data_IF_288500173063
#
_entry.id   IF_288500173063
#
_cell.length_a   1.000
_cell.length_b   1.000
_cell.length_c   1.000
_cell.angle_alpha   90.00
_cell.angle_beta   90.00
_cell.angle_gamma   90.00
#
_symmetry.space_group_name_H-M   'P 1'
#
loop_
_entity.id
_entity.type
_entity.pdbx_description
1 polymer ?
#
# COMPACT_ATOMS: atom_id res chain seq x y z
N UNK A 1 -19.84 1.38 1.11
CA UNK A 1 -19.98 1.06 -0.41
C UNK A 1 -19.37 1.57 -1.51
N UNK A 2 -18.49 1.16 -2.48
CA UNK A 2 -18.41 1.91 -3.44
C UNK A 2 -19.24 1.55 -4.37
N UNK A 3 -19.50 2.74 -5.38
CA UNK A 3 -20.13 2.72 -6.59
C UNK A 3 -19.33 2.89 -7.74
N UNK A 4 -19.19 1.56 -8.75
CA UNK A 4 -18.57 2.41 -10.07
C UNK A 4 -19.46 1.83 -10.95
N UNK A 5 -19.35 3.39 -11.79
CA UNK A 5 -20.57 3.25 -13.06
C UNK A 5 -19.85 3.07 -13.93
N UNK A 6 -19.86 2.12 -14.93
CA UNK A 6 -18.92 1.90 -16.45
C UNK A 6 -20.51 2.16 -17.66
N UNK A 7 -19.89 2.45 -18.48
CA UNK A 7 -21.14 2.51 -19.75
C UNK A 7 -20.97 2.07 -21.05
N UNK A 8 -21.48 1.16 -21.68
CA UNK A 8 -21.08 0.71 -22.89
C UNK A 8 -22.06 0.18 -24.13
N UNK A 9 -22.01 1.37 -25.38
CA UNK A 9 -22.99 0.93 -26.13
C UNK A 9 -22.76 0.36 -27.24
N UNK A 10 -22.98 -0.90 -27.53
CA UNK A 10 -22.64 -2.09 -28.79
C UNK A 10 -23.22 -1.96 -29.92
N UNK A 11 -23.58 -0.63 -30.27
CA UNK A 11 -23.66 0.19 -31.77
C UNK A 11 -22.15 0.83 -32.11
N UNK A 12 -21.99 1.71 -31.17
CA UNK A 12 -21.12 2.77 -31.86
C UNK A 12 -19.34 2.95 -30.77
N UNK A 13 -19.31 1.45 -29.74
CA UNK A 13 -18.49 1.46 -28.94
C UNK A 13 -18.10 2.19 -28.20
N UNK A 14 -18.74 3.02 -27.62
CA UNK A 14 -18.49 4.58 -26.98
C UNK A 14 -18.32 3.45 -25.31
N UNK A 15 -17.45 3.57 -24.30
CA UNK A 15 -17.76 3.77 -23.06
C UNK A 15 -17.57 4.39 -22.28
N UNK A 16 -17.72 5.95 -22.64
CA UNK A 16 -17.78 6.34 -21.79
C UNK A 16 -19.04 7.67 -21.91
N UNK A 17 -19.58 7.83 -20.60
CA UNK A 17 -20.94 8.98 -20.33
C UNK A 17 -21.02 10.32 -19.65
N UNK A 18 -20.87 11.34 -19.58
CA UNK A 18 -20.27 12.25 -18.81
C UNK A 18 -21.64 12.14 -18.12
N UNK A 19 -22.55 11.90 -18.01
CA UNK A 19 -23.82 11.87 -17.26
C UNK A 19 -23.58 10.92 -15.82
N UNK A 20 -22.97 9.96 -16.21
CA UNK A 20 -22.81 8.80 -15.88
C UNK A 20 -21.38 9.26 -15.01
N UNK A 21 -20.60 9.64 -15.09
CA UNK A 21 -19.53 10.28 -14.52
C UNK A 21 -19.72 10.81 -13.18
N UNK A 22 -20.86 11.58 -13.68
CA UNK A 22 -21.07 12.73 -12.29
C UNK A 22 -22.10 11.51 -11.52
N UNK A 23 -22.90 11.09 -12.16
CA UNK A 23 -23.36 10.09 -11.77
C UNK A 23 -22.86 9.06 -9.86
N UNK A 24 -21.66 8.73 -10.93
CA UNK A 24 -20.46 8.08 -10.00
C UNK A 24 -20.19 8.69 -8.86
N UNK A 25 -20.00 9.99 -9.10
CA UNK A 25 -19.27 10.90 -8.55
C UNK A 25 -19.94 11.32 -6.91
N UNK A 26 -21.54 11.22 -7.96
CA UNK A 26 -22.84 11.57 -6.50
C UNK A 26 -23.35 10.66 -5.67
N UNK A 27 -23.02 9.34 -6.06
CA UNK A 27 -23.46 8.05 -5.55
C UNK A 27 -22.03 7.60 -4.38
N UNK A 28 -20.68 8.06 -4.73
CA UNK A 28 -19.62 7.43 -4.37
C UNK A 28 -19.78 9.14 -2.67
N UNK A 29 -20.40 10.14 -3.07
CA UNK A 29 -20.49 11.26 -2.03
C UNK A 29 -20.98 10.67 -0.82
N UNK A 30 -22.15 9.96 -1.23
CA UNK A 30 -23.21 9.58 -0.05
C UNK A 30 -23.87 8.48 0.31
N UNK A 31 -22.62 7.82 -0.16
CA UNK A 31 -22.43 6.08 0.21
C UNK A 31 -21.56 5.22 0.80
N UNK A 32 -20.22 6.28 -0.37
CA UNK A 32 -19.13 5.81 0.41
C UNK A 32 -18.77 5.88 2.34
N UNK A 33 -18.10 4.90 2.65
CA UNK A 33 -17.85 5.26 3.94
C UNK A 33 -18.99 4.81 5.27
N UNK A 34 -19.80 4.34 4.54
CA UNK A 34 -21.14 3.57 4.76
C UNK A 34 -20.80 1.66 4.88
N UNK A 35 -20.48 1.18 6.02
CA UNK A 35 -20.27 -0.59 5.66
C UNK A 35 -21.82 -1.15 5.55
N UNK A 36 -21.71 -1.90 4.24
CA UNK A 36 -23.13 -2.86 4.54
C UNK A 36 -22.52 -4.36 3.82
N UNK A 37 -21.86 -4.72 4.52
CA UNK A 37 -21.06 -5.92 4.27
C UNK A 37 -19.85 -6.25 4.04
N UNK A 38 -19.40 -7.17 4.17
CA UNK A 38 -17.88 -7.18 3.84
C UNK A 38 -17.39 -8.68 2.30
N UNK A 39 -18.05 -8.82 1.78
CA UNK A 39 -18.21 -9.89 0.80
C UNK A 39 -18.07 -8.85 -0.18
N UNK A 40 -18.70 -7.85 -0.61
CA UNK A 40 -18.45 -6.87 -1.60
C UNK A 40 -17.94 -5.15 -1.01
N UNK A 41 -16.72 -4.90 -1.60
CA UNK A 41 -16.23 -3.63 -1.32
C UNK A 41 -16.80 -2.42 -2.01
N UNK A 42 -17.10 -3.08 -3.60
CA UNK A 42 -17.84 -2.08 -4.46
C UNK A 42 -18.86 -2.87 -5.34
N UNK A 43 -20.02 -2.29 -5.05
CA UNK A 43 -20.95 -2.27 -6.88
C UNK A 43 -20.33 -2.15 -7.51
N UNK A 44 -20.33 -2.78 -9.20
CA UNK A 44 -19.83 -2.02 -10.32
C UNK A 44 -20.98 -2.41 -11.35
N UNK A 45 -21.83 -1.30 -11.17
CA UNK A 45 -23.07 -1.12 -12.53
C UNK A 45 -22.42 -0.63 -13.91
N UNK A 46 -22.34 -1.14 -14.62
CA UNK A 46 -22.58 -1.05 -16.21
C UNK A 46 -23.78 -0.99 -16.85
N UNK A 47 -24.02 0.02 -16.92
CA UNK A 47 -25.00 0.04 -18.00
C UNK A 47 -24.69 -0.05 -19.50
N UNK A 48 -25.79 -0.80 -20.27
CA UNK A 48 -25.15 -1.50 -21.48
C UNK A 48 -26.82 -0.66 -22.49
N UNK A 49 -25.88 0.07 -23.31
CA UNK A 49 -26.68 0.69 -24.59
C UNK A 49 -26.49 -0.53 -26.00
N UNK A 50 -27.78 -0.43 -26.74
CA UNK A 50 -28.06 -1.30 -27.40
C UNK A 50 -27.53 -2.93 -27.73
N UNK A 51 -27.62 -3.54 -26.87
CA UNK A 51 -27.62 -4.57 -25.98
C UNK A 51 -27.90 -5.63 -27.52
N UNK A 52 -27.54 -6.87 -28.18
CA UNK A 52 -27.70 -7.58 -28.62
C UNK A 52 -29.03 -8.58 -28.33
N UNK A 53 -29.66 -8.71 -28.70
CA UNK A 53 -31.10 -9.33 -28.30
C UNK A 53 -30.43 -10.79 -27.50
N UNK A 54 -29.37 -11.35 -27.79
CA UNK A 54 -29.38 -12.78 -27.36
C UNK A 54 -28.44 -12.92 -25.79
N UNK A 55 -28.03 -11.32 -25.93
CA UNK A 55 -27.15 -11.20 -24.73
C UNK A 55 -27.68 -11.20 -23.00
N UNK A 56 -27.24 -12.21 -22.33
CA UNK A 56 -27.17 -12.53 -21.42
C UNK A 56 -26.52 -11.48 -20.28
N UNK A 57 -27.05 -10.48 -19.31
CA UNK A 57 -26.62 -9.44 -18.47
C UNK A 57 -26.04 -10.40 -17.76
N UNK A 58 -24.82 -9.67 -17.18
CA UNK A 58 -24.10 -10.06 -16.37
C UNK A 58 -24.17 -9.91 -14.86
N UNK A 59 -24.30 -10.63 -13.85
CA UNK A 59 -24.76 -10.39 -12.30
C UNK A 59 -23.54 -11.61 -11.86
N UNK A 60 -22.59 -10.96 -11.14
CA UNK A 60 -21.39 -11.90 -10.74
C UNK A 60 -20.54 -11.28 -9.92
N UNK A 61 -19.72 -12.28 -9.09
CA UNK A 61 -18.17 -11.74 -8.28
C UNK A 61 -17.37 -11.56 -9.21
N UNK A 62 -16.44 -10.54 -9.20
CA UNK A 62 -15.23 -9.53 -9.90
C UNK A 62 -14.11 -10.08 -9.25
N UNK A 63 -13.34 -10.60 -9.35
CA UNK A 63 -12.07 -9.91 -7.91
C UNK A 63 -12.40 -10.76 -6.63
N UNK A 64 -13.67 -11.39 -6.50
CA UNK A 64 -14.08 -11.65 -5.67
C UNK A 64 -14.69 -10.43 -4.61
N UNK A 65 -14.28 -9.30 -4.75
CA UNK A 65 -14.42 -8.20 -3.87
C UNK A 65 -15.51 -7.17 -4.73
N UNK A 66 -16.04 -7.83 -5.28
CA UNK A 66 -16.73 -6.57 -6.70
C UNK A 66 -18.18 -7.40 -7.40
N UNK A 67 -19.34 -6.79 -6.62
CA UNK A 67 -20.07 -7.07 -7.44
C UNK A 67 -20.47 -6.43 -8.69
N UNK A 68 -20.36 -7.29 -9.66
CA UNK A 68 -20.52 -6.68 -11.02
C UNK A 68 -21.98 -6.93 -11.42
N UNK A 69 -22.97 -5.76 -11.51
CA UNK A 69 -24.10 -5.97 -11.85
C UNK A 69 -24.20 -5.14 -13.43
N UNK A 70 -24.54 -5.85 -14.86
CA UNK A 70 -25.19 -5.19 -16.06
C UNK A 70 -26.65 -4.87 -15.97
N UNK A 71 -26.73 -3.58 -15.87
CA UNK A 71 -28.38 -3.08 -16.70
C UNK A 71 -28.55 -2.69 -18.08
N UNK A 72 -29.81 -2.91 -18.41
CA UNK A 72 -29.97 -1.87 -19.56
C UNK A 72 -30.03 -0.28 -19.41
N UNK A 73 -29.26 0.08 -20.44
CA UNK A 73 -29.61 1.99 -20.34
C UNK A 73 -30.74 1.92 -21.53
N UNK A 74 -30.60 3.34 -21.81
CA UNK A 74 -31.15 3.78 -23.08
C UNK A 74 -30.61 5.50 -22.91
N UNK A 75 -29.24 5.69 -23.08
CA UNK A 75 -28.46 7.28 -23.34
C UNK A 75 -28.51 7.54 -24.31
N UNK A 76 -29.19 8.73 -24.80
CA UNK A 76 -28.93 9.20 -26.08
C UNK A 76 -27.59 10.22 -26.33
N UNK A 77 -27.04 10.50 -25.47
CA UNK A 77 -25.76 11.73 -25.34
C UNK A 77 -25.19 11.13 -24.40
N UNK A 78 -23.76 10.66 -24.71
CA UNK A 78 -22.80 10.19 -24.45
C UNK A 78 -21.91 11.45 -23.75
N UNK A 79 -21.73 12.86 -24.82
CA UNK A 79 -20.55 13.41 -24.41
C UNK A 79 -21.09 14.93 -23.40
N UNK A 80 -22.87 14.66 -23.51
CA UNK A 80 -22.91 16.39 -22.92
C UNK A 80 -23.95 15.63 -21.74
N UNK A 81 -24.04 16.54 -20.53
CA UNK A 81 -24.45 16.28 -19.64
C UNK A 81 -26.00 15.94 -19.72
N UNK A 82 -26.94 15.53 -19.24
CA UNK A 82 -28.39 15.86 -19.43
C UNK A 82 -28.92 15.32 -17.87
N UNK A 83 -30.04 15.78 -17.17
CA UNK A 83 -30.87 15.88 -16.25
C UNK A 83 -31.23 14.60 -16.23
N UNK A 84 -32.63 14.42 -17.17
CA UNK A 84 -33.03 13.23 -17.33
C UNK A 84 -32.97 11.91 -17.63
N UNK A 85 -31.59 11.76 -18.18
CA UNK A 85 -30.56 10.98 -17.96
C UNK A 85 -30.15 10.17 -16.82
N UNK A 86 -29.67 11.21 -16.02
CA UNK A 86 -29.08 11.50 -15.06
C UNK A 86 -30.03 11.02 -13.78
N UNK A 87 -31.34 11.17 -13.60
CA UNK A 87 -32.35 10.92 -12.87
C UNK A 87 -33.33 9.36 -13.15
N UNK A 88 -33.03 8.84 -14.01
CA UNK A 88 -33.20 7.89 -15.04
C UNK A 88 -32.31 6.49 -14.55
N UNK A 89 -30.88 6.76 -14.75
CA UNK A 89 -29.88 6.29 -14.27
C UNK A 89 -29.75 5.95 -12.62
N UNK A 90 -29.93 7.22 -11.67
CA UNK A 90 -30.21 7.04 -10.20
C UNK A 90 -31.08 6.15 -10.32
N UNK A 91 -32.13 6.74 -10.56
CA UNK A 91 -33.30 5.64 -10.25
C UNK A 91 -33.11 4.17 -10.10
N UNK A 92 -32.18 3.76 -11.22
CA UNK A 92 -31.89 2.85 -11.83
C UNK A 92 -30.80 1.63 -10.89
N UNK A 93 -30.12 2.30 -10.05
CA UNK A 93 -29.32 1.92 -9.18
C UNK A 93 -30.37 1.16 -8.25
N UNK A 94 -30.88 1.35 -7.93
CA UNK A 94 -32.16 0.28 -6.66
C UNK A 94 -32.01 -0.87 -7.47
N UNK A 95 -31.93 -0.61 -8.82
CA UNK A 95 -32.40 -2.87 -9.00
C UNK A 95 -31.21 -3.45 -9.25
N UNK A 96 -29.76 -2.41 -9.46
CA UNK A 96 -28.50 -2.92 -9.18
C UNK A 96 -28.13 -3.24 -7.83
N UNK A 97 -28.37 -2.78 -6.69
CA UNK A 97 -28.71 -2.89 -5.19
C UNK A 97 -29.25 -3.79 -4.98
N UNK A 98 -30.50 -4.47 -5.68
CA UNK A 98 -31.56 -5.74 -4.98
C UNK A 98 -30.99 -6.66 -6.32
N UNK A 99 -30.15 -6.27 -6.98
CA UNK A 99 -29.59 -7.85 -8.03
C UNK A 99 -28.32 -8.41 -6.96
N UNK A 100 -27.68 -8.04 -6.43
CA UNK A 100 -26.46 -8.19 -5.78
C UNK A 100 -26.28 -9.08 -4.56
N UNK A 101 -27.45 -9.38 -4.28
CA UNK A 101 -28.09 -10.84 -3.36
C UNK A 101 -28.39 -11.57 -4.06
N UNK A 102 -28.34 -11.94 -5.64
CA UNK A 102 -28.55 -12.86 -6.58
C UNK A 102 -27.04 -13.29 -7.08
N UNK A 103 -25.86 -12.66 -6.48
CA UNK A 103 -24.82 -13.41 -6.75
C UNK A 103 -24.55 -14.67 -6.24
N UNK A 104 -24.05 -15.66 -7.19
CA UNK A 104 -23.88 -16.64 -6.49
C UNK A 104 -22.60 -16.89 -5.94
N UNK A 105 -22.41 -16.93 -5.07
CA UNK A 105 -21.15 -17.30 -4.05
C UNK A 105 -20.75 -18.51 -3.28
N UNK A 106 -19.60 -19.14 -2.80
CA UNK A 106 -19.47 -20.21 -2.31
C UNK A 106 -19.49 -19.75 -1.09
N UNK A 107 -19.55 -19.16 -0.01
CA UNK A 107 -19.40 -18.38 0.87
C UNK A 107 -20.87 -17.72 1.36
N UNK A 108 -21.00 -17.79 2.52
CA UNK A 108 -22.56 -16.62 3.17
C UNK A 108 -22.24 -15.34 2.53
N UNK A 109 -23.02 -14.97 1.77
CA UNK A 109 -23.36 -13.38 1.41
C UNK A 109 -23.75 -12.59 2.92
N UNK A 110 -22.66 -11.78 3.24
CA UNK A 110 -23.09 -10.65 4.31
C UNK A 110 -23.73 -9.43 4.03
N UNK A 111 -24.33 -9.39 2.67
CA UNK A 111 -24.49 -8.30 2.32
C UNK A 111 -25.95 -7.51 3.07
N UNK A 112 -25.58 -6.52 3.33
CA UNK A 112 -27.16 -5.60 4.06
C UNK A 112 -27.76 -4.63 3.36
N UNK A 113 -28.57 -5.53 2.03
CA UNK A 113 -29.68 -4.69 1.07
C UNK A 113 -30.13 -3.40 1.81
N UNK A 114 -30.85 -4.21 2.73
CA UNK A 114 -32.03 -3.17 3.34
C UNK A 114 -31.56 -1.51 4.03
N UNK A 115 -30.33 -2.01 4.85
CA UNK A 115 -29.33 -0.60 5.28
C UNK A 115 -28.72 0.22 3.90
N UNK A 116 -28.23 -0.12 2.74
CA UNK A 116 -28.23 -0.21 1.86
C UNK A 116 -29.18 0.53 0.85
N UNK A 117 -30.21 0.27 1.06
CA UNK A 117 -31.31 0.84 0.41
C UNK A 117 -31.83 2.02 0.77
N UNK A 118 -31.93 1.93 2.27
CA UNK A 118 -31.94 3.42 3.27
C UNK A 118 -31.27 4.34 2.94
N UNK A 119 -30.02 3.91 3.01
CA UNK A 119 -29.28 5.10 3.09
C UNK A 119 -29.46 5.70 1.42
N UNK A 120 -29.42 4.82 0.35
CA UNK A 120 -29.21 5.36 -1.12
C UNK A 120 -30.99 5.96 -1.52
N UNK A 121 -31.94 5.93 -0.46
CA UNK A 121 -32.92 6.61 -0.75
C UNK A 121 -32.86 7.95 -0.23
N UNK A 122 -32.01 8.46 1.44
CA UNK A 122 -31.56 9.27 1.41
C UNK A 122 -30.63 10.21 0.73
N UNK A 123 -30.25 9.43 0.05
CA UNK A 123 -29.35 9.92 -1.05
C UNK A 123 -29.87 10.62 -2.08
N UNK A 124 -30.69 10.24 -2.55
CA UNK A 124 -31.88 10.63 -4.20
C UNK A 124 -32.04 11.88 -3.97
N UNK A 125 -32.87 12.08 -2.12
CA UNK A 125 -33.28 13.37 -1.53
C UNK A 125 -32.14 14.44 -1.57
N UNK A 126 -30.90 14.17 -2.10
CA UNK A 126 -29.52 15.40 -2.18
C UNK A 126 -29.52 15.80 -4.15
N UNK A 127 -30.36 14.72 -4.62
CA UNK A 127 -29.58 14.88 -6.08
C UNK A 127 -30.17 16.67 -6.42
N UNK A 128 -29.07 16.53 -7.86
CA UNK A 128 -29.77 17.67 -8.62
C UNK A 128 -31.07 17.64 -8.88
N UNK A 129 -32.04 18.72 -8.80
CA UNK A 129 -33.33 18.91 -9.50
C UNK A 129 -33.83 19.34 -10.39
N UNK A 130 -32.54 19.76 -11.24
CA UNK A 130 -32.34 20.66 -12.10
C UNK A 130 -31.37 20.16 -12.82
N UNK A 131 -31.37 20.70 -14.34
CA UNK A 131 -30.07 20.88 -15.00
C UNK A 131 -28.81 21.71 -14.53
N UNK A 132 -29.43 22.99 -14.18
CA UNK A 132 -28.89 23.93 -13.28
C UNK A 132 -27.53 23.81 -12.33
N UNK A 133 -28.46 23.11 -11.33
CA UNK A 133 -27.93 22.53 -10.45
C UNK A 133 -26.37 21.19 -10.60
N UNK A 134 -27.37 20.20 -12.06
CA UNK A 134 -26.21 19.25 -12.04
C UNK A 134 -25.58 19.67 -12.93
N UNK A 135 -25.43 20.85 -13.80
CA UNK A 135 -23.90 21.56 -14.17
C UNK A 135 -23.10 21.79 -12.74
N UNK A 136 -23.59 22.89 -12.20
CA UNK A 136 -22.85 23.12 -10.94
C UNK A 136 -22.52 22.26 -10.30
N UNK A 137 -23.22 20.58 -9.75
CA UNK A 137 -22.34 19.75 -9.13
C UNK A 137 -21.02 19.62 -9.99
N UNK A 138 -21.40 19.25 -11.45
CA UNK A 138 -20.38 18.77 -12.63
C UNK A 138 -18.97 19.57 -12.37
N UNK A 139 -18.84 20.78 -12.28
CA UNK A 139 -17.97 22.35 -12.04
C UNK A 139 -17.15 21.67 -10.69
N UNK A 140 -17.79 21.01 -9.89
CA UNK A 140 -16.83 20.68 -8.92
C UNK A 140 -16.37 19.21 -8.53
N UNK A 141 -16.75 18.45 -9.55
CA UNK A 141 -17.07 17.08 -10.45
C UNK A 141 -15.37 16.90 -9.02
N UNK A 142 -14.34 16.98 -9.89
CA UNK A 142 -12.65 16.64 -9.21
C UNK A 142 -12.14 16.49 -7.60
N UNK A 143 -13.49 17.55 -7.58
CA UNK A 143 -12.97 17.83 -5.72
C UNK A 143 -13.83 17.32 -5.15
N UNK A 144 -14.59 16.84 -5.66
CA UNK A 144 -15.61 15.90 -4.79
C UNK A 144 -14.69 14.00 -5.19
N UNK A 145 -14.55 13.61 -6.30
CA UNK A 145 -13.54 12.49 -6.29
C UNK A 145 -12.39 12.58 -5.38
N UNK A 146 -11.73 13.66 -5.24
CA UNK A 146 -10.26 13.59 -4.45
C UNK A 146 -10.86 13.37 -2.87
N UNK A 147 -12.16 14.31 -1.95
CA UNK A 147 -12.50 13.43 -0.64
C UNK A 147 -13.36 12.02 -0.67
N UNK A 148 -13.75 11.45 -2.22
CA UNK A 148 -14.43 10.30 -1.92
C UNK A 148 -13.57 9.41 -2.04
N UNK A 149 -12.27 9.38 -2.88
CA UNK A 149 -11.09 8.75 -2.44
C UNK A 149 -10.83 8.35 -1.25
N UNK A 150 -10.52 9.62 -0.48
CA UNK A 150 -9.93 9.88 0.90
C UNK A 150 -11.25 9.40 1.76
N UNK A 151 -12.42 9.59 1.69
CA UNK A 151 -13.76 8.17 2.45
C UNK A 151 -13.26 7.21 1.76
N UNK A 152 -12.84 6.23 1.18
CA UNK A 152 -12.56 5.42 0.79
C UNK A 152 -12.19 4.67 1.49
N UNK A 153 -11.12 5.21 1.83
CA UNK A 153 -9.71 4.99 2.23
C UNK A 153 -10.20 4.98 4.10
N UNK A 154 -10.89 5.75 4.45
CA UNK A 154 -11.38 5.46 5.50
C UNK A 154 -12.41 4.42 5.76
N UNK A 155 -13.05 4.24 4.67
CA UNK A 155 -14.08 3.00 4.90
C UNK A 155 -13.23 1.60 5.01
N UNK A 156 -12.13 1.61 4.26
CA UNK A 156 -11.24 0.55 4.29
C UNK A 156 -10.79 0.29 5.57
N UNK A 157 -9.98 1.25 6.42
CA UNK A 157 -9.30 1.18 7.69
C UNK A 157 -10.40 0.64 8.95
N UNK A 158 -11.78 1.27 8.65
CA UNK A 158 -12.84 0.98 9.37
C UNK A 158 -13.13 -0.55 9.18
N UNK A 159 -12.85 -1.00 8.23
CA UNK A 159 -13.65 -2.49 7.81
C UNK A 159 -12.30 -3.26 8.53
N UNK A 160 -11.15 -2.68 8.16
CA UNK A 160 -9.98 -3.39 9.13
C UNK A 160 -10.08 -3.43 10.78
N UNK A 161 -10.21 -2.15 11.14
CA UNK A 161 -10.75 -1.99 12.72
C UNK A 161 -11.51 -2.97 13.03
N UNK A 162 -12.71 -2.67 12.43
CA UNK A 162 -13.44 -3.73 13.66
C UNK A 162 -13.48 -4.69 12.90
N UNK A 163 -12.92 -5.70 12.01
CA UNK A 163 -12.90 -7.31 11.39
C UNK A 163 -11.13 -7.78 11.23
N UNK A 164 -10.96 -7.40 12.97
CA UNK A 164 -9.24 -7.67 12.95
C UNK A 164 -8.37 -9.69 11.84
N UNK A 165 -7.93 -9.49 11.40
CA UNK A 165 -7.37 -10.82 10.76
C UNK A 165 -5.94 -11.15 11.80
N UNK A 166 -5.71 -12.12 11.51
CA UNK A 166 -4.62 -12.92 12.29
C UNK A 166 -3.76 -12.47 11.92
N UNK A 167 -2.22 -12.15 12.28
CA UNK A 167 -0.89 -11.41 12.27
C UNK A 167 -0.33 -12.91 11.79
N UNK A 168 -0.52 -13.63 10.55
CA UNK A 168 0.71 -14.86 9.85
C UNK A 168 1.29 -14.52 9.17
N UNK A 169 1.73 -13.60 9.10
CA UNK A 169 3.54 -13.23 7.96
C UNK A 169 4.37 -12.78 8.47
N UNK A 170 5.63 -12.92 8.48
CA UNK A 170 6.37 -11.84 8.63
C UNK A 170 6.66 -10.47 7.50
N UNK A 171 6.91 -9.57 8.18
CA UNK A 171 6.90 -8.43 6.88
C UNK A 171 8.40 -8.36 6.27
N UNK A 172 8.76 -8.25 5.24
CA UNK A 172 9.56 -8.00 4.28
C UNK A 172 10.19 -6.74 4.46
N UNK A 173 9.39 -5.96 4.40
CA UNK A 173 9.80 -4.52 4.67
C UNK A 173 8.47 -3.26 4.36
N UNK A 174 9.17 -1.99 4.44
CA UNK A 174 8.49 -1.25 4.12
C UNK A 174 8.73 0.19 2.77
N UNK A 175 7.82 0.52 2.56
CA UNK A 175 8.07 1.51 1.22
C UNK A 175 7.13 3.08 1.50
N UNK A 176 8.36 4.24 1.49
CA UNK A 176 7.67 5.27 1.51
C UNK A 176 7.35 5.84 0.22
N UNK A 177 6.29 6.21 -0.15
CA UNK A 177 5.49 6.61 -1.20
C UNK A 177 5.11 8.13 -1.14
N UNK A 178 4.97 8.96 -1.97
CA UNK A 178 4.17 10.37 -2.32
C UNK A 178 4.01 10.65 -3.43
N UNK A 179 3.00 11.58 -3.18
CA UNK A 179 2.22 11.63 -4.92
C UNK A 179 2.67 13.31 -5.22
N UNK A 180 3.98 13.49 -5.04
CA UNK A 180 4.60 14.22 -5.32
C UNK A 180 5.27 14.84 -6.29
N UNK A 181 6.42 15.67 -7.13
CA UNK A 181 7.56 15.39 -8.10
C UNK A 181 8.47 14.56 -7.21
N UNK A 182 9.32 13.54 -8.44
CA UNK A 182 9.70 12.45 -8.11
C UNK A 182 11.20 13.17 -7.53
N UNK A 183 11.31 12.63 -6.23
CA UNK A 183 12.73 12.74 -5.63
C UNK A 183 12.56 13.97 -4.62
N UNK A 184 11.51 14.61 -4.68
CA UNK A 184 10.99 15.80 -3.63
C UNK A 184 11.62 15.31 -1.75
N UNK A 185 11.17 14.08 -1.73
CA UNK A 185 11.32 13.42 -0.22
C UNK A 185 13.31 13.07 -0.49
N UNK A 186 13.57 12.84 -1.43
CA UNK A 186 15.15 12.12 -1.48
C UNK A 186 15.79 13.29 -0.40
N UNK A 187 17.07 12.28 0.21
CA UNK A 187 17.23 10.97 0.29
C UNK A 187 16.60 10.54 1.37
N UNK A 188 16.07 10.78 2.39
CA UNK A 188 14.85 10.14 3.54
C UNK A 188 14.04 9.06 3.01
N UNK A 189 13.01 9.19 2.26
CA UNK A 189 12.58 8.71 1.71
C UNK A 189 13.42 6.97 1.96
N UNK A 190 14.03 7.04 1.25
CA UNK A 190 15.27 5.71 0.86
C UNK A 190 15.82 4.99 2.52
N UNK A 191 16.35 6.47 3.11
CA UNK A 191 17.00 6.12 3.91
C UNK A 191 15.99 5.84 4.90
N UNK A 192 14.55 6.12 5.43
CA UNK A 192 14.03 5.34 6.05
C UNK A 192 13.18 3.97 6.24
N UNK A 193 12.86 4.13 4.68
CA UNK A 193 12.28 3.00 4.39
C UNK A 193 13.56 1.57 4.00
N UNK A 194 14.51 1.84 3.87
CA UNK A 194 15.53 0.80 4.84
C UNK A 194 15.87 0.53 6.60
N UNK A 195 15.63 1.58 6.75
CA UNK A 195 16.15 1.53 8.51
C UNK A 195 14.58 0.57 8.96
N UNK A 196 13.49 1.32 8.61
CA UNK A 196 12.35 0.45 9.33
C UNK A 196 12.02 -0.92 8.65
N UNK A 197 12.40 -1.33 7.65
CA UNK A 197 12.10 -2.44 6.74
C UNK A 197 13.40 -3.57 7.61
N UNK A 198 14.67 -3.24 7.68
CA UNK A 198 15.27 -3.23 8.46
C UNK A 198 15.03 -4.06 10.30
N UNK A 199 14.71 -2.78 10.79
CA UNK A 199 14.28 -3.34 12.10
C UNK A 199 13.29 -3.77 12.36
N UNK A 200 12.24 -3.71 11.82
CA UNK A 200 10.62 -4.25 11.81
C UNK A 200 10.96 -5.89 11.53
N UNK A 201 11.81 -6.25 10.54
CA UNK A 201 12.31 -7.60 10.08
C UNK A 201 12.76 -8.36 11.42
N UNK A 202 14.04 -7.57 12.10
CA UNK A 202 14.85 -7.93 13.26
C UNK A 202 14.21 -8.01 14.49
N UNK A 203 12.42 -7.12 14.61
CA UNK A 203 11.95 -6.96 15.78
C UNK A 203 10.80 -8.44 15.82
N UNK A 204 10.82 -8.95 14.41
CA UNK A 204 9.90 -10.10 13.79
C UNK A 204 8.30 -9.81 14.02
N UNK A 205 8.19 -8.61 13.54
CA UNK A 205 6.91 -7.44 13.62
C UNK A 205 6.02 -8.84 12.33
N UNK A 206 5.07 -9.15 12.67
CA UNK A 206 3.94 -9.58 11.66
C UNK A 206 3.03 -8.86 11.14
N UNK A 207 2.37 -9.38 10.06
CA UNK A 207 1.21 -8.58 9.42
C UNK A 207 0.43 -9.59 9.19
N UNK A 208 -0.79 -9.33 8.69
CA UNK A 208 -2.18 -10.08 8.63
C UNK A 208 -1.84 -10.11 7.14
N UNK A 209 -2.01 -11.74 6.49
CA UNK A 209 -1.99 -11.45 5.37
C UNK A 209 -1.00 -11.12 4.01
N UNK A 210 -0.39 -10.47 4.15
CA UNK A 210 0.42 -9.62 3.14
C UNK A 210 1.60 -9.36 4.10
N UNK A 211 2.66 -9.07 3.17
CA UNK A 211 4.05 -8.50 3.74
C UNK A 211 5.08 -7.20 3.56
N UNK A 212 3.93 -6.42 2.95
CA UNK A 212 4.80 -4.95 2.73
C UNK A 212 3.89 -3.55 3.47
N UNK A 213 4.62 -3.04 3.79
CA UNK A 213 3.08 -1.44 4.02
C UNK A 213 3.47 -0.98 3.44
N UNK A 214 2.85 -0.02 2.69
CA UNK A 214 3.47 1.28 2.11
C UNK A 214 2.73 2.47 2.60
N UNK A 215 3.97 3.37 3.10
CA UNK A 215 3.56 4.70 3.75
C UNK A 215 3.22 6.15 2.16
N UNK A 216 2.19 6.21 2.19
CA UNK A 216 1.65 7.06 1.42
C UNK A 216 1.77 8.39 2.10
N UNK A 217 2.46 9.24 1.65
CA UNK A 217 2.64 10.81 2.12
C UNK A 217 2.03 12.03 1.43
N UNK A 218 1.13 12.91 1.63
CA UNK A 218 0.68 13.83 1.05
C UNK A 218 1.11 14.89 2.04
N UNK A 219 0.75 16.48 1.73
CA UNK A 219 0.48 17.81 2.33
C UNK A 219 -0.72 17.79 3.44
N UNK A 220 -1.56 16.95 2.92
CA UNK A 220 -2.47 16.71 3.95
C UNK A 220 -3.00 14.94 3.96
N UNK A 221 -3.53 15.06 5.14
CA UNK A 221 -4.28 13.56 5.05
C UNK A 221 -5.08 12.80 3.93
N UNK A 222 -5.81 13.64 3.33
CA UNK A 222 -6.92 13.54 2.26
C UNK A 222 -6.04 13.31 1.35
N UNK A 223 -5.07 13.95 1.02
CA UNK A 223 -3.83 14.29 -0.24
C UNK A 223 -2.99 12.65 -0.14
N UNK A 224 -2.51 12.12 1.22
CA UNK A 224 -2.25 10.54 1.43
C UNK A 224 -3.46 9.52 0.82
N UNK A 225 -4.25 9.88 1.39
CA UNK A 225 -5.74 8.75 1.16
C UNK A 225 -5.84 8.48 -0.85
N UNK A 226 -5.17 9.04 -1.16
CA UNK A 226 -5.76 9.09 -2.79
C UNK A 226 -4.86 7.87 -3.56
N UNK A 227 -4.24 6.85 -3.07
CA UNK A 227 -4.13 5.62 -2.88
C UNK A 227 -4.31 4.23 -2.45
N UNK A 228 -4.74 3.36 -2.59
CA UNK A 228 -5.33 2.16 -2.33
C UNK A 228 -4.71 1.11 -2.67
N UNK A 229 -4.51 -0.17 -1.49
CA UNK A 229 -4.01 -1.29 -2.17
C UNK A 229 -5.02 -2.08 -2.82
N UNK A 230 -4.49 -2.39 -4.07
CA UNK A 230 -5.52 -3.30 -5.46
C UNK A 230 -4.96 -4.90 -5.52
N UNK A 231 -3.90 -5.13 -4.67
CA UNK A 231 -2.99 -6.60 -4.41
C UNK A 231 -2.88 -6.80 -3.07
N UNK A 232 -2.89 -8.08 -3.17
CA UNK A 232 -2.79 -8.73 -1.22
C UNK A 232 -1.92 -8.61 -0.77
N UNK A 233 -0.63 -8.45 -1.13
CA UNK A 233 0.34 -8.44 -1.11
C UNK A 233 1.73 -7.24 0.28
N UNK A 234 0.39 -6.13 -0.43
CA UNK A 234 0.61 -5.18 0.05
C UNK A 234 -0.39 -4.75 1.09
N UNK A 235 -0.40 -3.28 2.17
CA UNK A 235 -1.26 -2.58 2.41
C UNK A 235 -1.13 -1.15 2.75
N UNK A 236 -1.44 -0.04 2.40
CA UNK A 236 -1.61 1.26 2.75
C UNK A 236 -2.03 2.03 4.00
N UNK A 237 -0.67 2.74 4.29
CA UNK A 237 -0.97 3.49 5.38
C UNK A 237 -0.82 4.68 5.07
N UNK A 238 -1.17 5.88 5.90
CA UNK A 238 -1.50 7.53 5.37
C UNK A 238 -0.38 7.89 6.62
N UNK A 239 -0.05 9.28 5.86
CA UNK A 239 0.74 10.32 6.47
C UNK A 239 0.70 11.53 6.32
N UNK A 240 0.44 12.25 6.67
CA UNK A 240 0.48 13.71 6.46
C UNK A 240 2.22 14.71 6.52
N UNK A 241 2.81 15.06 5.51
CA UNK A 241 3.96 16.19 5.63
C UNK A 241 4.04 18.05 5.49
N UNK A 242 4.30 18.65 6.25
CA UNK A 242 3.95 19.99 5.62
C UNK A 242 5.10 20.20 4.78
N UNK A 243 4.48 19.74 3.20
CA UNK A 243 5.58 20.47 2.63
C UNK A 243 6.60 21.68 2.29
N UNK A 244 5.75 22.38 2.37
CA UNK A 244 6.52 24.01 2.20
C UNK A 244 7.28 24.02 2.96
N UNK A 245 6.86 23.76 4.49
CA UNK A 245 7.90 23.70 5.39
C UNK A 245 9.16 22.71 5.37
N UNK A 246 8.85 21.82 4.96
CA UNK A 246 9.53 20.85 4.37
C UNK A 246 10.60 21.31 3.09
N UNK A 247 10.24 22.04 2.62
CA UNK A 247 11.39 22.19 1.47
C UNK A 247 11.89 23.31 1.67
N UNK A 248 11.83 24.33 2.47
CA UNK A 248 12.57 25.10 2.85
C UNK A 248 13.62 24.79 3.87
N UNK A 249 13.09 23.65 4.85
CA UNK A 249 13.99 23.48 6.25
C UNK A 249 15.58 22.58 5.54
N UNK A 250 16.43 23.01 6.79
CA UNK A 250 17.47 22.30 6.48
C UNK A 250 17.57 20.55 6.80
N UNK A 251 18.60 20.05 6.39
CA UNK A 251 18.70 18.57 6.33
C UNK A 251 18.34 18.02 7.11
N UNK A 252 18.64 18.64 8.73
CA UNK A 252 18.85 18.04 9.75
C UNK A 252 16.63 17.65 10.07
N UNK A 253 16.22 18.99 10.13
CA UNK A 253 14.68 19.22 10.10
C UNK A 253 13.97 18.40 8.91
N UNK A 254 14.71 18.37 7.76
CA UNK A 254 13.93 17.41 6.91
C UNK A 254 14.16 16.04 7.46
N UNK A 255 15.17 15.35 7.68
CA UNK A 255 14.78 14.33 8.05
C UNK A 255 14.34 13.51 8.97
N UNK A 256 14.25 14.62 10.58
CA UNK A 256 13.20 14.16 11.73
C UNK A 256 11.77 14.56 11.22
N UNK A 257 10.95 15.89 10.29
CA UNK A 257 10.06 15.86 9.50
C UNK A 257 9.34 14.33 8.92
N UNK A 258 10.43 13.94 8.06
CA UNK A 258 10.21 12.76 7.44
C UNK A 258 10.16 12.07 8.55
N UNK A 259 11.08 11.35 9.34
CA UNK A 259 10.87 10.40 10.27
C UNK A 259 9.42 10.94 11.54
N UNK A 260 9.33 11.71 11.26
CA UNK A 260 7.86 12.01 12.39
C UNK A 260 6.43 11.70 11.53
N UNK A 261 6.71 11.83 9.83
CA UNK A 261 5.33 11.58 9.38
C UNK A 261 4.91 9.68 8.84
N UNK A 262 6.68 9.60 8.77
CA UNK A 262 6.59 7.94 8.54
C UNK A 262 6.36 7.12 9.97
N UNK A 263 6.75 7.45 11.05
CA UNK A 263 5.89 7.17 12.34
C UNK A 263 4.24 7.45 12.71
N UNK A 264 4.01 8.41 12.10
CA UNK A 264 2.71 8.41 12.48
C UNK A 264 1.49 7.57 11.41
N UNK A 265 2.39 7.29 10.66
CA UNK A 265 2.06 6.40 9.38
C UNK A 265 1.71 4.73 10.17
N UNK A 266 3.22 4.74 10.68
CA UNK A 266 3.44 3.92 10.83
C UNK A 266 2.19 2.92 12.50
N UNK A 267 2.04 4.20 13.65
CA UNK A 267 0.80 4.07 14.37
C UNK A 267 -0.75 4.24 13.85
N UNK A 268 -0.81 4.58 12.49
CA UNK A 268 -1.89 4.38 12.39
C UNK A 268 -2.18 3.04 11.64
N UNK A 269 -1.42 2.15 11.15
CA UNK A 269 -1.82 1.17 10.67
C UNK A 269 -1.92 0.06 11.89
N UNK A 270 -0.93 0.17 12.83
CA UNK A 270 -0.78 -0.81 14.03
C UNK A 270 -2.17 -0.48 14.73
N UNK A 271 -2.66 0.61 14.27
CA UNK A 271 -4.12 1.00 15.68
C UNK A 271 -5.38 0.21 14.39
N UNK A 272 -5.49 0.68 13.53
CA UNK A 272 -6.93 0.51 12.72
C UNK A 272 -6.42 -1.28 12.20
N UNK A 273 -5.38 -2.05 12.01
CA UNK A 273 -4.91 -3.13 11.50
C UNK A 273 -4.37 -4.22 12.66
N UNK A 274 -4.35 -3.94 13.72
CA UNK A 274 -4.28 -4.52 15.34
C UNK A 274 -2.79 -5.28 14.91
N UNK A 275 -1.62 -4.31 14.24
CA UNK A 275 -0.37 -4.75 14.34
C UNK A 275 0.15 -4.56 15.99
N UNK A 276 1.47 -5.30 16.01
CA UNK A 276 1.87 -5.84 17.16
C UNK A 276 2.69 -3.86 17.51
N UNK A 277 1.85 -3.39 18.07
CA UNK A 277 2.20 -2.02 18.38
C UNK A 277 3.62 -1.90 19.31
N UNK A 278 3.64 -2.63 20.32
CA UNK A 278 4.91 -2.25 21.21
C UNK A 278 6.34 -2.71 20.41
N UNK A 279 6.31 -3.34 19.74
CA UNK A 279 7.27 -3.88 18.44
C UNK A 279 7.59 -2.42 17.55
N UNK A 280 6.55 -2.15 17.21
CA UNK A 280 7.19 -1.00 16.38
C UNK A 280 7.10 0.39 17.17
N UNK A 281 6.81 0.73 18.09
CA UNK A 281 6.96 1.26 19.27
C UNK A 281 8.51 1.22 19.91
N UNK A 282 8.91 -0.02 19.55
CA UNK A 282 10.80 0.01 20.42
C UNK A 282 11.41 0.35 19.37
N UNK A 283 11.04 0.39 18.18
CA UNK A 283 11.65 0.16 16.57
C UNK A 283 11.86 1.54 16.09
N UNK A 284 10.51 2.27 16.78
CA UNK A 284 10.86 4.32 16.45
C UNK A 284 11.54 4.23 17.51
N UNK A 285 11.27 4.34 18.47
CA UNK A 285 12.37 5.08 19.77
C UNK A 285 13.69 4.02 19.52
N UNK A 286 13.98 3.44 19.09
CA UNK A 286 15.37 2.85 18.66
C UNK A 286 15.96 3.59 17.52
N UNK A 287 15.41 4.14 16.10
CA UNK A 287 15.45 5.23 15.15
C UNK A 287 15.83 6.69 15.77
N UNK A 288 14.79 7.30 16.61
CA UNK A 288 14.83 8.12 17.52
C UNK A 288 16.09 8.58 18.27
N UNK A 289 16.35 7.79 19.24
CA UNK A 289 17.36 7.87 19.88
C UNK A 289 19.08 7.50 19.35
N UNK A 290 19.13 7.03 18.48
CA UNK A 290 20.13 6.90 17.59
C UNK A 290 20.94 7.49 16.04
N UNK A 291 19.70 7.93 15.67
CA UNK A 291 19.85 8.74 14.19
C UNK A 291 19.48 8.17 12.76
N UNK A 292 19.73 8.63 12.17
CA UNK A 292 19.96 7.64 10.67
C UNK A 292 21.06 6.66 10.53
N UNK A 293 22.21 7.53 11.19
CA UNK A 293 23.62 6.72 10.66
C UNK A 293 23.28 5.09 11.46
N UNK A 294 22.95 4.45 11.75
CA UNK A 294 22.79 3.14 11.87
C UNK A 294 23.95 2.15 11.24
N UNK A 295 24.04 1.12 12.41
CA UNK A 295 24.66 -0.26 12.01
C UNK A 295 23.36 -0.93 11.87
N UNK A 296 23.33 -1.54 10.17
CA UNK A 296 21.88 -2.40 10.58
C UNK A 296 22.79 -4.10 10.42
N UNK A 297 21.52 -4.95 10.75
CA UNK A 297 22.39 -6.53 10.56
C UNK A 297 21.55 -6.71 9.71
N UNK A 298 22.45 -6.40 8.41
CA UNK A 298 21.91 -7.40 7.34
C UNK A 298 21.50 -9.44 7.51
N UNK A 299 22.56 -10.01 8.29
CA UNK A 299 22.32 -11.41 8.38
C UNK A 299 23.32 -11.78 9.54
N UNK A 300 23.08 -12.75 10.22
CA UNK A 300 23.42 -13.00 11.19
C UNK A 300 23.79 -14.45 11.51
N UNK A 301 24.59 -14.98 12.35
CA UNK A 301 24.93 -16.45 12.56
C UNK A 301 25.19 -17.05 14.11
N UNK A 302 25.43 -17.19 14.93
CA UNK A 302 25.52 -17.46 16.28
C UNK A 302 25.97 -18.96 16.26
N UNK A 303 26.72 -19.51 16.90
CA UNK A 303 27.51 -20.65 17.93
C UNK A 303 27.59 -20.87 19.09
N UNK A 304 27.84 -21.97 19.92
CA UNK A 304 28.23 -21.69 21.00
C UNK A 304 29.57 -20.92 21.40
N UNK A 305 30.09 -20.42 20.54
CA UNK A 305 31.63 -19.47 20.53
C UNK A 305 31.47 -18.11 20.09
N UNK A 306 30.68 -17.91 19.00
CA UNK A 306 30.94 -16.45 17.97
C UNK A 306 29.43 -16.53 17.67
N UNK A 307 29.23 -15.08 17.60
CA UNK A 307 28.11 -14.35 16.71
C UNK A 307 28.78 -13.68 15.90
N UNK A 308 28.20 -14.06 14.68
CA UNK A 308 28.93 -12.82 13.13
C UNK A 308 27.45 -12.60 12.45
N UNK A 309 27.84 -11.20 12.00
CA UNK A 309 27.01 -10.07 11.54
C UNK A 309 27.52 -9.82 10.29
N UNK A 310 26.74 -9.68 9.48
CA UNK A 310 26.97 -9.34 8.05
C UNK A 310 26.34 -7.48 8.64
N UNK A 311 26.80 -6.71 8.27
CA UNK A 311 26.64 -4.83 8.93
C UNK A 311 26.67 -4.11 7.78
N UNK A 312 25.64 -2.97 7.82
CA UNK A 312 26.06 -1.59 6.40
C UNK A 312 25.16 -0.80 7.59
N UNK A 313 25.67 0.11 7.03
CA UNK A 313 25.09 1.41 6.91
C UNK A 313 24.55 2.15 5.72
N UNK A 314 22.57 2.23 6.14
CA UNK A 314 22.13 3.00 4.75
C UNK A 314 23.28 3.97 4.07
N UNK A 315 23.06 3.99 2.64
CA UNK A 315 24.08 4.91 2.04
C UNK A 315 23.29 6.31 2.25
N UNK A 316 23.47 7.50 1.98
CA UNK A 316 22.74 8.65 2.22
C UNK A 316 22.02 8.90 0.86
N UNK A 317 21.95 7.81 -0.49
CA UNK A 317 22.01 8.35 -1.56
C UNK A 317 21.38 6.92 -2.32
N UNK A 318 20.36 6.40 -2.80
CA UNK A 318 19.80 5.53 -3.19
C UNK A 318 20.45 4.48 -4.10
N UNK A 319 21.56 5.40 -4.77
CA UNK A 319 22.46 4.84 -6.23
C UNK A 319 23.70 4.32 -5.60
N UNK A 320 23.77 5.05 -3.72
CA UNK A 320 25.46 4.62 -3.71
C UNK A 320 25.53 3.32 -3.18
N UNK A 321 26.79 2.36 -3.30
CA UNK A 321 26.63 1.53 -2.53
C UNK A 321 26.82 1.36 -1.10
N UNK A 322 26.62 0.90 -0.12
CA UNK A 322 26.92 0.68 1.20
C UNK A 322 27.70 -0.26 1.11
N UNK A 323 28.88 0.48 2.08
CA UNK A 323 30.28 -0.81 2.27
C UNK A 323 29.27 -1.89 3.99
N UNK A 324 29.46 -3.08 3.68
CA UNK A 324 29.44 -4.13 4.53
C UNK A 324 30.68 -4.66 4.98
N UNK A 325 30.30 -4.67 6.43
CA UNK A 325 31.46 -5.29 7.67
C UNK A 325 30.67 -6.47 8.07
N UNK A 326 31.85 -7.28 8.33
CA UNK A 326 31.45 -8.91 9.33
C UNK A 326 32.01 -7.90 10.67
N UNK A 327 31.18 -8.09 11.38
CA UNK A 327 31.18 -7.75 13.30
C UNK A 327 31.25 -9.20 13.78
N UNK A 328 32.35 -9.99 14.61
CA UNK A 328 32.41 -10.80 15.20
C UNK A 328 32.42 -11.13 16.49
N UNK A 329 31.43 -11.34 17.44
CA UNK A 329 31.76 -10.93 19.27
C UNK A 329 31.84 -12.44 19.75
N UNK A 330 32.92 -12.27 20.12
CA UNK A 330 33.37 -13.79 21.13
C UNK A 330 32.22 -13.53 22.41
N UNK A 331 31.44 -14.76 22.42
CA UNK A 331 30.32 -14.93 23.69
C UNK A 331 31.22 -15.07 25.11
N UNK A 332 32.40 -15.84 24.75
CA UNK A 332 33.09 -15.88 26.18
C UNK A 332 33.49 -14.58 26.97
N UNK A 333 34.68 -14.08 25.87
CA UNK A 333 35.17 -12.75 26.12
C UNK A 333 34.38 -11.44 25.76
N UNK A 334 33.61 -11.16 24.98
CA UNK A 334 32.63 -10.47 24.60
C UNK A 334 33.25 -9.21 23.87
N UNK A 335 34.57 -9.79 23.27
CA UNK A 335 35.74 -9.04 22.31
C UNK A 335 34.78 -8.84 20.88
N UNK A 336 35.07 -8.02 20.56
CA UNK A 336 34.72 -7.37 19.32
C UNK A 336 35.43 -7.41 18.21
N UNK A 337 35.52 -7.98 16.62
CA UNK A 337 35.91 -7.87 15.47
C UNK A 337 34.89 -7.47 14.67
N UNK A 338 35.81 -5.98 13.98
CA UNK A 338 34.98 -5.68 12.52
C UNK A 338 36.02 -5.70 11.16
N UNK A 339 35.71 -6.16 10.55
CA UNK A 339 36.37 -6.23 9.54
C UNK A 339 36.09 -6.11 7.53
N UNK A 340 36.03 -5.10 7.04
CA UNK A 340 35.63 -4.84 5.97
C UNK A 340 35.02 -6.23 5.43
N UNK A 341 33.74 -6.26 4.39
CA UNK A 341 33.83 -7.32 3.52
C UNK A 341 33.51 -6.80 1.64
N UNK A 342 33.18 -5.90 1.29
CA UNK A 342 32.83 -5.00 0.05
C UNK A 342 32.03 -4.16 0.09
N UNK A 343 32.05 -2.81 -0.79
CA UNK A 343 31.07 -2.08 -1.06
C UNK A 343 29.76 -2.39 -2.39
N UNK A 344 28.65 -2.81 -2.03
CA UNK A 344 27.67 -3.52 -2.54
C UNK A 344 26.44 -2.41 -2.91
N UNK A 345 25.82 -2.53 -3.77
CA UNK A 345 24.28 -1.98 -3.26
C UNK A 345 23.49 -2.48 -2.81
N UNK A 346 22.51 -1.99 -1.81
CA UNK A 346 21.93 -2.64 -0.96
C UNK A 346 20.74 -3.48 -1.94
N UNK A 347 20.16 -3.02 -3.16
CA UNK A 347 19.47 -3.69 -3.77
C UNK A 347 20.16 -5.42 -4.48
N UNK A 348 21.27 -5.37 -4.54
CA UNK A 348 22.10 -6.29 -5.00
C UNK A 348 22.57 -7.70 -3.63
N UNK A 349 22.90 -6.77 -2.31
CA UNK A 349 22.94 -7.48 -1.54
C UNK A 349 22.66 -8.84 -1.28
N UNK A 350 21.44 -9.56 -1.29
CA UNK A 350 21.03 -10.59 -0.90
C UNK A 350 22.07 -12.14 -2.26
N UNK A 351 22.29 -11.11 -3.17
CA UNK A 351 23.00 -12.04 -4.15
C UNK A 351 24.50 -12.31 -3.60
N UNK A 352 25.20 -11.40 -3.25
CA UNK A 352 26.22 -11.37 -2.08
C UNK A 352 26.40 -12.31 -0.90
N UNK A 353 25.26 -12.07 -0.30
CA UNK A 353 25.48 -12.25 1.28
C UNK A 353 24.34 -13.75 1.35
N UNK A 354 24.11 -14.83 0.90
CA UNK A 354 23.15 -15.76 0.76
C UNK A 354 23.33 -16.82 2.20
N UNK A 355 24.27 -16.67 2.74
CA UNK A 355 24.41 -17.69 4.02
C UNK A 355 25.97 -17.40 4.78
N UNK A 356 25.60 -17.50 6.03
CA UNK A 356 26.78 -17.66 6.83
C UNK A 356 27.51 -18.89 7.51
N UNK A 357 28.52 -19.20 7.32
CA UNK A 357 29.07 -20.33 8.09
C UNK A 357 29.82 -19.86 8.82
N UNK A 358 29.83 -20.52 10.21
CA UNK A 358 30.54 -20.58 11.41
C UNK A 358 31.44 -21.73 11.08
N UNK A 359 32.80 -21.54 10.93
CA UNK A 359 33.62 -23.28 11.34
C UNK A 359 34.26 -23.18 12.29
N UNK A 360 35.51 -23.83 12.72
CA UNK A 360 36.18 -24.01 13.75
C UNK A 360 37.32 -22.62 13.78
N UNK A 361 37.84 -22.28 12.61
CA UNK A 361 39.24 -21.44 12.75
C UNK A 361 38.88 -20.40 11.91
N UNK A 362 37.50 -20.59 10.46
CA UNK A 362 37.02 -19.51 10.15
C UNK A 362 35.74 -19.04 9.85
N UNK A 363 35.18 -17.73 9.49
CA UNK A 363 33.72 -17.54 8.56
C UNK A 363 33.81 -17.33 7.49
N UNK A 364 33.02 -18.16 6.66
CA UNK A 364 32.70 -17.67 5.16
C UNK A 364 31.51 -17.27 5.22
N UNK A 365 31.38 -16.15 4.21
CA UNK A 365 30.07 -15.68 3.89
C UNK A 365 29.97 -15.90 2.10
N UNK A 366 29.01 -17.27 2.02
CA UNK A 366 28.62 -17.57 0.71
C UNK A 366 28.05 -16.19 -0.26
N UNK A 367 27.56 -16.16 -1.13
CA UNK A 367 27.04 -15.89 -2.40
C UNK A 367 25.43 -16.51 -2.34
N UNK A 368 24.89 -15.71 -2.42
CA UNK A 368 23.44 -17.08 -3.12
C UNK A 368 23.84 -17.94 -4.52
N UNK A 369 23.22 -19.08 -4.26
CA UNK A 369 23.70 -20.51 -5.39
C UNK A 369 22.22 -20.08 -6.14
N UNK A 370 22.38 -19.27 -7.18
CA UNK A 370 21.06 -18.97 -7.92
C UNK A 370 21.86 -18.53 -9.48
N UNK A 371 21.55 -18.84 -11.04
CA UNK A 371 22.16 -18.27 -11.75
C UNK A 371 22.15 -16.76 -12.29
N UNK A 372 21.15 -15.77 -11.54
CA UNK A 372 20.99 -14.63 -11.29
C UNK A 372 21.85 -13.88 -10.82
N UNK A 373 22.02 -14.13 -9.58
CA UNK A 373 22.98 -14.16 -8.62
C UNK A 373 24.61 -14.41 -9.14
N UNK A 374 24.57 -15.58 -9.84
CA UNK A 374 26.28 -15.05 -9.93
C UNK A 374 26.46 -14.19 -10.93
N UNK A 375 25.53 -13.97 -12.21
CA UNK A 375 25.44 -13.31 -13.26
C UNK A 375 25.98 -11.64 -12.27
N UNK A 376 25.02 -11.60 -11.53
CA UNK A 376 24.90 -10.07 -10.83
C UNK A 376 26.44 -9.91 -9.95
N UNK A 377 27.03 -10.93 -9.36
CA UNK A 377 28.22 -10.66 -8.73
C UNK A 377 29.45 -10.51 -9.93
N UNK A 378 29.78 -11.35 -11.16
CA UNK A 378 30.37 -11.26 -11.99
C UNK A 378 30.18 -10.04 -12.26
N UNK A 379 29.29 -9.07 -12.56
CA UNK A 379 29.16 -7.89 -13.14
C UNK A 379 29.87 -6.93 -12.68
N UNK A 380 29.60 -7.21 -11.06
CA UNK A 380 30.64 -6.32 -10.44
C UNK A 380 31.55 -6.80 -9.79
N UNK A 381 32.40 -7.89 -10.21
CA UNK A 381 33.60 -8.62 -10.28
C UNK A 381 33.79 -8.82 -8.71
N UNK A 382 32.62 -8.94 -7.83
CA UNK A 382 32.64 -9.70 -6.67
C UNK A 382 32.64 -11.32 -6.33
N UNK A 383 33.59 -11.88 -5.22
CA UNK A 383 33.93 -13.40 -4.98
C UNK A 383 32.58 -13.71 -5.04
N UNK A 384 32.85 -15.38 -5.27
CA UNK A 384 31.51 -16.19 -4.59
C UNK A 384 31.40 -16.15 -3.50
N UNK A 385 32.65 -16.04 -2.44
CA UNK A 385 32.85 -16.34 -1.24
C UNK A 385 33.93 -15.71 -0.22
N UNK A 386 33.47 -14.94 0.59
CA UNK A 386 34.45 -14.59 1.74
C UNK A 386 34.82 -15.45 2.41
N UNK A 387 36.14 -15.22 2.68
CA UNK A 387 36.55 -16.42 3.95
C UNK A 387 37.23 -15.21 5.04
N UNK A 388 37.17 -15.32 6.09
CA UNK A 388 37.59 -14.53 7.55
C UNK A 388 38.14 -15.62 8.40
N UNK A 389 39.69 -15.69 8.92
CA UNK A 389 40.38 -15.88 9.85
C UNK A 389 40.03 -15.55 11.13
N UNK A 390 39.05 -16.63 12.03
CA UNK A 390 38.94 -15.71 13.64
C UNK A 390 39.71 -15.48 14.23
N UNK A 391 41.16 -16.22 14.49
CA UNK A 391 42.02 -15.49 15.04
C UNK A 391 42.58 -13.88 14.41
N UNK A 392 42.38 -14.05 13.46
CA UNK A 392 42.95 -12.08 12.52
C UNK A 392 41.84 -11.38 12.82
N UNK A 393 40.89 -11.56 13.92
CA UNK A 393 39.83 -10.52 14.38
C UNK A 393 39.38 -10.02 15.71
N UNK A 394 40.53 -10.21 16.15
CA UNK A 394 40.57 -9.73 18.04
C UNK A 394 42.01 -9.45 17.77
#
# INVERSE_FOLDING_TARGET
MRFLIEYKDFKNKEENNKTLTVLDTFLNEHLIGKYHGQTFDTILVRFINNSPATRKFKNKSLYKIIAEIELIGDFKNSNKLNFEEFQMALLKIEEAIKKVRHIKLKEPLDYKEDELLNDYYKAIEKAPKNIEELKNYARVEEKKKFYNNAKRSDCLMYKYKTNPTELNRNIVGIRIYDQLENGMLAPFDYIYSELFSNLLRRAEVKLPNYSEIYVNIGETIEDAKQEISLETWHKYTYAALNLSKYLCSDKYEKSQMLFESVCDGLRLIAEFDHLEKEKIEKVINYIKNNGEDLDLVYAAKENKNYRAEVIYKVPKEYRDKAEYRLRVIDLKTGNIGIVHIDCINTYWAPYSFGKILLKKDEIVIKGRESFRAEISRKQDKLPSEYKFKILELF
#
